data_IF_679491996691
#
_entry.id   IF_679491996691
#
_cell.length_a   1.000
_cell.length_b   1.000
_cell.length_c   1.000
_cell.angle_alpha   90.00
_cell.angle_beta   90.00
_cell.angle_gamma   90.00
#
_symmetry.space_group_name_H-M   'P 1'
#
loop_
_entity.id
_entity.type
_entity.pdbx_description
1 polymer ?
#
# COMPACT_ATOMS: atom_id res chain seq x y z
N UNK A 1 14.24 -13.58 -5.82
CA UNK A 1 14.56 -12.74 -6.34
C UNK A 1 14.17 -11.60 -5.24
N UNK A 2 14.78 -10.86 -4.72
CA UNK A 2 14.60 -9.28 -3.53
C UNK A 2 14.25 -8.28 -3.95
N UNK A 3 13.02 -8.01 -4.03
CA UNK A 3 12.21 -6.89 -5.10
C UNK A 3 12.80 -5.61 -3.90
N UNK A 4 12.99 -4.28 -4.93
CA UNK A 4 13.64 -3.46 -4.22
C UNK A 4 12.46 -2.23 -5.09
N UNK A 5 12.68 -1.02 -4.08
CA UNK A 5 11.87 0.20 -4.25
C UNK A 5 12.86 1.23 -4.07
N UNK A 6 12.94 2.55 -5.25
CA UNK A 6 13.15 3.75 -4.57
C UNK A 6 12.38 4.56 -3.56
N UNK A 7 13.01 4.30 -2.17
CA UNK A 7 12.40 4.85 -1.06
C UNK A 7 11.23 4.71 -0.26
N UNK A 8 10.60 5.00 0.56
CA UNK A 8 9.65 4.28 1.55
C UNK A 8 8.41 5.09 1.40
N UNK A 9 7.50 5.12 2.22
CA UNK A 9 6.30 5.57 2.46
C UNK A 9 5.92 7.34 2.32
N UNK A 10 7.25 7.61 2.77
CA UNK A 10 7.58 8.93 2.55
C UNK A 10 8.11 9.31 1.43
N UNK A 11 8.67 8.39 0.30
CA UNK A 11 8.98 8.83 -1.29
C UNK A 11 8.07 8.84 -1.80
N UNK A 12 6.58 7.65 -1.27
CA UNK A 12 5.47 7.34 -1.85
C UNK A 12 4.44 8.83 -1.70
N UNK A 13 4.80 8.89 -0.63
CA UNK A 13 3.93 10.70 -0.44
C UNK A 13 4.28 12.15 -1.53
N UNK A 14 5.18 11.72 -1.15
CA UNK A 14 6.00 13.63 -1.44
C UNK A 14 6.17 13.60 -2.97
N UNK A 15 6.47 12.16 -3.81
CA UNK A 15 7.36 12.11 -5.14
C UNK A 15 6.35 11.51 -5.78
N UNK A 16 6.20 10.02 -5.49
CA UNK A 16 5.49 9.16 -6.63
C UNK A 16 4.25 9.32 -6.97
N UNK A 17 3.52 9.46 -5.92
CA UNK A 17 2.23 10.09 -6.13
C UNK A 17 1.98 11.04 -7.02
N UNK A 18 2.44 12.59 -7.05
CA UNK A 18 2.70 13.74 -7.71
C UNK A 18 2.92 13.15 -9.47
N UNK A 19 4.08 12.73 -9.51
CA UNK A 19 4.51 11.89 -10.56
C UNK A 19 3.68 11.07 -11.30
N UNK A 20 2.71 10.28 -10.92
CA UNK A 20 1.80 9.45 -11.05
C UNK A 20 0.63 10.18 -11.67
N UNK A 21 0.25 10.43 -10.78
CA UNK A 21 -1.34 11.24 -11.47
C UNK A 21 -0.80 12.25 -12.44
N UNK A 22 0.47 13.08 -12.76
CA UNK A 22 0.92 13.65 -13.76
C UNK A 22 1.19 12.94 -15.49
N UNK A 23 1.58 11.66 -14.99
CA UNK A 23 1.81 10.30 -15.70
C UNK A 23 1.01 9.94 -16.23
N UNK A 24 -0.20 9.58 -15.21
CA UNK A 24 -0.97 8.42 -15.89
C UNK A 24 -2.71 9.16 -15.81
N UNK A 25 -2.54 9.68 -14.70
CA UNK A 25 -4.21 10.38 -14.59
C UNK A 25 -4.39 11.40 -15.80
N UNK A 26 -3.61 12.98 -15.49
CA UNK A 26 -3.28 13.96 -16.45
C UNK A 26 -2.79 13.91 -17.99
N UNK A 27 -2.15 12.92 -17.93
CA UNK A 27 -1.35 12.32 -19.30
C UNK A 27 -3.00 12.33 -20.73
N UNK A 28 -3.05 13.67 -21.18
CA UNK A 28 -4.29 13.64 -22.43
C UNK A 28 -3.63 12.88 -23.21
N UNK A 29 -2.22 12.33 -24.01
CA UNK A 29 -1.53 11.88 -24.67
C UNK A 29 -1.60 10.21 -24.42
N UNK A 30 -1.97 10.04 -23.57
CA UNK A 30 -2.31 8.58 -22.45
C UNK A 30 -3.82 8.19 -23.28
N UNK A 31 -4.54 7.15 -23.22
CA UNK A 31 -5.75 6.66 -23.25
C UNK A 31 -5.47 6.12 -22.04
N UNK A 32 -6.45 6.91 -21.02
CA UNK A 32 -6.37 6.93 -19.76
C UNK A 32 -7.82 5.36 -19.54
N UNK A 33 -8.46 4.86 -20.30
CA UNK A 33 -9.18 4.30 -20.65
C UNK A 33 -8.56 2.87 -20.47
N UNK A 34 -7.69 2.77 -21.34
CA UNK A 34 -6.65 1.48 -21.61
C UNK A 34 -5.87 1.33 -19.99
N UNK A 35 -4.87 2.08 -19.90
CA UNK A 35 -4.35 2.57 -18.65
C UNK A 35 -4.77 2.29 -17.06
N UNK A 36 -6.36 2.40 -17.23
CA UNK A 36 -7.31 1.94 -15.77
C UNK A 36 -7.82 0.52 -16.30
N UNK A 37 -8.14 0.08 -17.52
CA UNK A 37 -8.12 -1.24 -17.72
C UNK A 37 -7.15 -2.22 -17.37
N UNK A 38 -5.80 -1.72 -17.64
CA UNK A 38 -4.79 -2.43 -17.48
C UNK A 38 -4.13 -2.68 -16.13
N UNK A 39 -4.42 -1.51 -15.08
CA UNK A 39 -4.20 -1.23 -14.11
C UNK A 39 -5.35 -2.24 -13.07
N UNK A 40 -6.54 -1.84 -13.04
CA UNK A 40 -7.81 -2.82 -12.48
C UNK A 40 -7.10 -4.25 -12.79
N UNK A 41 -6.44 -4.89 -14.17
CA UNK A 41 -6.39 -6.08 -14.19
C UNK A 41 -4.96 -6.61 -13.48
N UNK A 42 -4.07 -5.64 -13.32
CA UNK A 42 -3.24 -5.70 -12.05
C UNK A 42 -3.57 -6.26 -10.94
N UNK A 43 -4.27 -5.19 -10.54
CA UNK A 43 -5.10 -5.15 -9.25
C UNK A 43 -5.53 -6.52 -8.56
N UNK A 44 -6.96 -6.93 -9.79
CA UNK A 44 -7.84 -7.92 -9.51
C UNK A 44 -6.63 -9.64 -9.62
N UNK A 45 -5.72 -9.33 -10.27
CA UNK A 45 -5.22 -10.78 -10.79
C UNK A 45 -3.49 -10.19 -9.88
N UNK A 46 -2.89 -11.88 -8.81
CA UNK A 46 -1.54 -11.86 -8.53
C UNK A 46 -0.24 -11.97 -9.60
N UNK A 47 -0.24 -12.91 -10.93
CA UNK A 47 0.57 -12.66 -11.11
C UNK A 47 0.02 -12.78 -12.88
N UNK A 48 0.68 -11.98 -13.96
CA UNK A 48 -0.26 -12.01 -15.00
C UNK A 48 1.43 -11.62 -16.08
N UNK A 49 1.77 -12.71 -17.58
CA UNK A 49 2.55 -12.28 -19.07
C UNK A 49 1.81 -10.94 -18.97
N UNK A 50 2.40 -10.59 -20.15
CA UNK A 50 1.74 -9.37 -20.73
C UNK A 50 0.79 -10.24 -21.99
N UNK A 51 1.06 -10.80 -22.32
CA UNK A 51 0.52 -12.29 -23.45
C UNK A 51 -1.27 -12.52 -22.38
N UNK A 52 -1.06 -13.49 -20.87
CA UNK A 52 -2.06 -13.29 -20.16
C UNK A 52 -3.22 -12.12 -19.89
N UNK A 53 -2.29 -10.93 -19.84
CA UNK A 53 -3.43 -9.34 -19.66
C UNK A 53 -3.71 -9.44 -21.16
N UNK A 54 -3.45 -9.54 -21.92
CA UNK A 54 -4.33 -9.40 -23.38
C UNK A 54 -5.24 -9.94 -23.54
N UNK A 55 -4.88 -11.58 -23.39
CA UNK A 55 -5.63 -12.32 -23.34
C UNK A 55 -7.46 -11.99 -22.64
N UNK A 56 -7.59 -11.30 -20.96
CA UNK A 56 -8.17 -10.91 -20.28
C UNK A 56 -8.78 -9.18 -20.78
N UNK A 57 -7.95 -8.52 -21.81
CA UNK A 57 -8.80 -7.36 -22.42
C UNK A 57 -9.26 -7.48 -23.49
N UNK A 58 -8.56 -8.19 -24.31
CA UNK A 58 -9.21 -8.94 -25.59
C UNK A 58 -10.61 -9.52 -26.02
N UNK A 59 -11.70 -9.13 -26.87
CA UNK A 59 -12.70 -9.95 -27.14
C UNK A 59 -12.06 -11.20 -27.87
N UNK A 60 -11.69 -12.08 -27.21
CA UNK A 60 -10.97 -13.81 -27.85
C UNK A 60 -10.99 -14.00 -29.11
N UNK A 61 -10.48 -13.46 -30.21
CA UNK A 61 -9.59 -13.73 -31.14
C UNK A 61 -8.21 -13.15 -31.45
N UNK A 62 -7.47 -13.54 -31.80
CA UNK A 62 -5.83 -13.84 -31.55
C UNK A 62 -5.14 -12.50 -32.08
N UNK A 63 -5.64 -11.73 -33.20
CA UNK A 63 -5.40 -10.59 -33.67
C UNK A 63 -5.80 -9.83 -32.80
N UNK A 64 -6.85 -9.20 -32.15
CA UNK A 64 -6.81 -8.60 -30.72
C UNK A 64 -5.80 -8.86 -29.79
N UNK A 65 -5.89 -9.46 -29.08
CA UNK A 65 -4.77 -10.09 -28.39
C UNK A 65 -3.60 -9.42 -28.76
N UNK A 66 -2.71 -9.91 -30.09
CA UNK A 66 -1.66 -9.53 -30.54
C UNK A 66 -1.53 -8.06 -30.47
N UNK A 67 -2.47 -7.15 -30.95
CA UNK A 67 -2.12 -5.96 -30.25
C UNK A 67 -2.35 -5.63 -29.35
N UNK A 68 -3.51 -5.49 -28.54
CA UNK A 68 -3.15 -5.91 -27.19
C UNK A 68 -1.66 -6.16 -26.48
N UNK A 69 -1.17 -6.96 -27.09
CA UNK A 69 0.18 -7.41 -25.92
C UNK A 69 0.97 -6.22 -26.06
N UNK A 70 0.78 -6.08 -27.40
CA UNK A 70 2.03 -4.95 -27.85
C UNK A 70 2.04 -3.82 -27.25
N UNK A 71 0.66 -3.11 -26.97
CA UNK A 71 0.03 -1.93 -26.27
C UNK A 71 0.51 -2.18 -24.98
N UNK A 72 0.26 -3.53 -24.23
CA UNK A 72 0.57 -3.68 -22.68
C UNK A 72 2.04 -3.42 -22.97
N UNK A 73 3.30 -3.97 -23.85
CA UNK A 73 4.47 -3.87 -23.63
C UNK A 73 4.71 -2.29 -23.87
N UNK A 74 4.49 -2.06 -24.68
CA UNK A 74 4.55 -0.28 -24.73
C UNK A 74 3.86 0.58 -23.20
N UNK A 75 3.17 0.11 -22.80
CA UNK A 75 2.87 0.55 -21.21
C UNK A 75 3.92 0.31 -20.46
N UNK A 76 4.46 -0.59 -20.21
CA UNK A 76 5.33 -1.40 -19.47
C UNK A 76 6.28 -0.67 -19.14
N UNK A 77 7.01 -0.85 -20.44
CA UNK A 77 8.17 -0.28 -20.87
C UNK A 77 8.45 1.36 -20.85
N UNK A 78 7.69 1.77 -21.37
CA UNK A 78 7.62 3.37 -21.70
C UNK A 78 7.79 3.64 -23.34
N UNK A 79 7.38 4.52 -23.78
CA UNK A 79 8.46 4.78 -25.27
C UNK A 79 8.54 6.52 -25.61
N UNK A 80 9.12 6.75 -26.42
CA UNK A 80 9.50 8.53 -26.72
C UNK A 80 8.40 8.51 -28.28
N UNK A 81 8.16 9.86 -27.75
CA UNK A 81 6.90 10.27 -28.92
C UNK A 81 7.00 11.63 -29.22
N UNK A 82 7.80 12.20 -30.01
CA UNK A 82 7.71 13.40 -29.92
C UNK A 82 9.09 14.00 -29.66
N UNK A 83 10.01 13.44 -29.46
CA UNK A 83 11.55 13.96 -28.35
C UNK A 83 11.17 13.78 -27.14
N UNK A 84 9.67 13.48 -26.80
CA UNK A 84 9.29 13.20 -25.17
C UNK A 84 9.23 11.75 -24.76
N UNK A 85 10.06 11.47 -23.64
CA UNK A 85 10.12 10.36 -22.62
C UNK A 85 8.71 10.19 -22.10
N UNK A 86 8.13 9.43 -22.29
CA UNK A 86 6.57 8.67 -21.56
C UNK A 86 7.22 7.26 -20.74
N UNK A 87 7.14 7.21 -19.20
CA UNK A 87 7.71 6.30 -18.75
C UNK A 87 7.19 5.56 -18.71
N UNK A 88 7.44 4.35 -18.60
CA UNK A 88 6.21 3.45 -18.60
C UNK A 88 5.95 2.43 -16.78
N UNK A 89 4.90 1.45 -16.59
CA UNK A 89 4.92 1.34 -15.26
C UNK A 89 5.42 0.63 -14.60
N UNK A 90 6.96 0.10 -15.10
CA UNK A 90 7.90 -0.73 -14.76
C UNK A 90 8.82 0.27 -13.91
N UNK A 91 9.18 1.49 -14.98
CA UNK A 91 9.97 2.30 -15.09
C UNK A 91 9.43 3.37 -13.15
N UNK A 92 8.06 3.40 -13.26
CA UNK A 92 7.46 4.01 -12.69
C UNK A 92 7.36 3.52 -11.01
N UNK A 93 7.84 1.83 -11.07
CA UNK A 93 7.15 0.77 -9.88
C UNK A 93 5.79 0.58 -9.59
N UNK A 94 5.26 0.75 -10.42
CA UNK A 94 3.49 0.53 -10.33
C UNK A 94 3.54 -0.95 -10.23
N UNK A 95 3.86 -1.45 -11.32
CA UNK A 95 4.83 -2.99 -11.54
C UNK A 95 5.71 -3.29 -11.29
N UNK A 96 5.78 -4.52 -11.02
CA UNK A 96 7.21 -5.01 -10.89
C UNK A 96 7.21 -6.63 -12.11
N UNK A 97 8.57 -6.74 -11.96
CA UNK A 97 8.80 -7.23 -13.68
C UNK A 97 9.35 -9.28 -12.09
N UNK A 98 8.66 -10.11 -12.02
CA UNK A 98 8.84 -11.52 -11.51
C UNK A 98 9.60 -12.07 -12.47
N UNK A 99 10.78 -11.77 -12.82
CA UNK A 99 11.64 -12.93 -13.90
C UNK A 99 11.46 -14.00 -13.71
N UNK A 100 11.23 -15.19 -14.54
CA UNK A 100 10.63 -16.28 -14.61
C UNK A 100 10.83 -16.99 -15.89
N UNK A 101 12.01 -18.21 -15.47
CA UNK A 101 13.16 -19.01 -16.36
C UNK A 101 12.52 -18.77 -18.11
N UNK A 102 11.04 -18.99 -18.27
CA UNK A 102 10.38 -19.18 -19.37
C UNK A 102 9.56 -17.90 -19.73
N UNK A 103 9.13 -16.77 -19.36
CA UNK A 103 8.49 -15.58 -19.77
C UNK A 103 8.47 -14.56 -18.32
N UNK A 104 8.18 -13.17 -18.96
CA UNK A 104 8.49 -12.07 -18.04
C UNK A 104 7.35 -12.43 -17.30
N UNK A 105 7.11 -12.21 -15.84
CA UNK A 105 5.61 -12.69 -15.62
C UNK A 105 5.73 -10.83 -14.40
N UNK A 106 4.83 -10.32 -14.56
CA UNK A 106 4.43 -9.11 -13.68
C UNK A 106 3.46 -9.01 -12.95
N UNK A 107 3.59 -8.47 -12.03
CA UNK A 107 2.35 -8.36 -10.88
C UNK A 107 2.58 -6.29 -10.28
N UNK A 108 1.34 -6.37 -9.58
CA UNK A 108 1.23 -4.77 -8.82
C UNK A 108 2.45 -4.85 -8.00
N UNK A 109 2.93 -3.43 -7.60
CA UNK A 109 3.98 -3.36 -6.47
C UNK A 109 3.17 -3.11 -5.16
N UNK A 110 4.17 -3.18 -4.11
CA UNK A 110 3.29 -2.18 -2.96
C UNK A 110 2.94 -0.57 -3.26
N UNK A 111 3.70 0.16 -3.77
CA UNK A 111 2.98 1.49 -3.99
C UNK A 111 2.08 1.41 -5.18
N UNK A 112 1.93 0.28 -6.33
CA UNK A 112 1.33 0.69 -7.16
C UNK A 112 -0.15 -0.20 -6.73
N UNK A 113 -0.44 -0.88 -5.66
CA UNK A 113 -1.49 -1.62 -5.34
C UNK A 113 -1.97 -0.54 -4.23
N UNK A 114 -1.21 0.63 -3.35
CA UNK A 114 -2.23 2.17 -2.78
C UNK A 114 -2.19 2.82 -4.19
N UNK A 115 -1.53 3.13 -5.04
CA UNK A 115 -2.32 3.65 -6.04
C UNK A 115 -3.49 3.47 -6.58
N UNK A 116 -3.87 2.33 -7.11
CA UNK A 116 -4.75 1.61 -7.39
C UNK A 116 -6.22 1.88 -6.32
N UNK A 117 -6.00 1.80 -5.11
CA UNK A 117 -6.76 1.87 -4.08
C UNK A 117 -7.54 2.92 -3.62
N UNK A 118 -6.81 4.30 -4.75
CA UNK A 118 -7.24 5.54 -4.40
C UNK A 118 -7.37 5.79 -5.93
N UNK A 119 -7.00 5.96 -6.69
CA UNK A 119 -6.92 6.26 -8.35
C UNK A 119 -8.31 5.64 -8.87
N UNK A 120 -8.01 4.09 -8.92
CA UNK A 120 -9.21 3.55 -9.21
C UNK A 120 -10.93 3.86 -8.90
N UNK A 121 -10.72 4.07 -7.96
CA UNK A 121 -12.23 4.52 -6.88
C UNK A 121 -12.75 3.27 -6.22
N UNK A 122 -11.70 2.20 -6.27
CA UNK A 122 -12.74 0.90 -6.13
C UNK A 122 -13.24 0.82 -4.62
N UNK A 123 -14.40 -0.06 -4.80
CA UNK A 123 -15.57 -0.19 -3.78
C UNK A 123 -14.70 -1.23 -2.62
N UNK A 124 -16.31 -0.82 -1.57
CA UNK A 124 -15.34 -1.74 -0.35
C UNK A 124 -15.13 -3.11 -0.73
N UNK A 125 -16.33 -3.69 -1.29
CA UNK A 125 -16.08 -4.98 -1.91
C UNK A 125 -14.83 -5.78 -3.03
N UNK A 126 -14.67 -4.70 -3.67
CA UNK A 126 -13.75 -4.76 -4.21
C UNK A 126 -12.04 -4.84 -3.98
N UNK A 127 -12.06 -3.80 -2.55
CA UNK A 127 -11.04 -4.10 -1.82
C UNK A 127 -10.77 -5.31 -1.11
N UNK A 128 -11.73 -5.75 -0.84
CA UNK A 128 -12.24 -7.37 -0.38
C UNK A 128 -11.12 -8.41 -1.01
N UNK A 129 -11.72 -8.17 -2.56
CA UNK A 129 -11.52 -9.19 -3.25
C UNK A 129 -9.65 -9.27 -3.82
N UNK A 130 -8.99 -7.84 -4.06
CA UNK A 130 -7.97 -7.43 -3.83
C UNK A 130 -7.42 -7.78 -2.39
N UNK A 131 -7.49 -7.91 -1.21
CA UNK A 131 -6.65 -8.49 0.36
C UNK A 131 -6.76 -9.96 0.04
N UNK A 132 -7.63 -10.28 -0.95
CA UNK A 132 -7.62 -11.90 -1.17
C UNK A 132 -6.38 -12.37 -1.67
N UNK A 133 -6.53 -12.04 -2.73
CA UNK A 133 -5.44 -12.03 -4.17
C UNK A 133 -4.34 -11.25 -3.51
N UNK A 134 -4.00 -10.42 -2.84
CA UNK A 134 -2.35 -10.27 -1.90
C UNK A 134 -2.07 -10.27 -0.74
N UNK A 135 -2.49 -11.66 -0.16
CA UNK A 135 -2.41 -12.05 1.36
C UNK A 135 -0.66 -11.74 0.87
N UNK A 136 -0.29 -11.96 0.00
CA UNK A 136 1.55 -12.53 0.01
C UNK A 136 2.05 -11.44 -0.28
N UNK A 137 1.91 -10.54 -0.70
CA UNK A 137 2.28 -8.66 -0.55
C UNK A 137 2.03 -8.45 1.18
N UNK A 138 0.78 -7.99 1.34
CA UNK A 138 0.97 -7.17 3.09
C UNK A 138 0.17 -8.81 3.54
N UNK A 139 1.02 -9.28 4.18
CA UNK A 139 0.53 -10.45 5.34
C UNK A 139 0.33 -9.84 6.34
N UNK A 140 0.89 -9.12 6.86
CA UNK A 140 0.66 -8.73 8.12
C UNK A 140 -1.02 -8.03 8.48
N UNK A 141 -1.89 -8.09 7.43
CA UNK A 141 -2.80 -6.86 7.04
C UNK A 141 -3.72 -7.78 6.17
N UNK A 142 -3.17 -8.30 4.88
CA UNK A 142 -4.57 -9.04 4.02
C UNK A 142 -4.84 -10.37 4.82
N UNK A 143 -3.67 -10.63 4.79
CA UNK A 143 -4.31 -12.75 5.77
C UNK A 143 -5.26 -12.59 6.42
N UNK A 144 -5.58 -11.58 7.19
CA UNK A 144 -6.21 -11.19 8.45
C UNK A 144 -7.76 -10.10 7.80
N UNK A 145 -7.89 -9.89 6.64
CA UNK A 145 -8.76 -9.05 5.81
C UNK A 145 -10.28 -9.44 7.03
N UNK A 146 -10.50 -10.67 7.12
CA UNK A 146 -11.60 -11.21 7.15
C UNK A 146 -12.09 -10.47 9.05
N UNK A 147 -10.92 -10.60 9.60
CA UNK A 147 -10.92 -10.59 10.80
C UNK A 147 -10.69 -9.36 11.24
N UNK A 148 -10.17 -8.03 10.53
CA UNK A 148 -10.44 -6.74 10.22
C UNK A 148 -11.98 -6.27 10.06
N UNK A 149 -12.71 -7.05 9.44
CA UNK A 149 -13.60 -6.54 9.36
C UNK A 149 -14.22 -6.64 9.98
N UNK A 150 -14.57 -7.17 10.93
CA UNK A 150 -15.05 -7.57 12.40
C UNK A 150 -15.36 -5.76 13.49
N UNK A 151 -14.37 -4.99 13.46
CA UNK A 151 -14.62 -3.54 13.63
C UNK A 151 -15.33 -2.74 12.82
N UNK A 152 -15.92 -3.09 11.81
CA UNK A 152 -16.31 -2.12 10.60
C UNK A 152 -15.35 -1.68 9.68
N UNK A 153 -15.83 -0.35 9.42
CA UNK A 153 -15.18 0.28 8.00
C UNK A 153 -13.92 0.73 8.45
N UNK A 154 -13.14 0.35 9.62
CA UNK A 154 -11.75 1.24 10.45
C UNK A 154 -10.68 -0.08 8.97
N UNK A 155 -11.31 -1.12 8.80
CA UNK A 155 -9.93 -1.65 8.42
C UNK A 155 -10.12 -1.23 6.40
N UNK A 156 -10.74 -0.08 6.20
CA UNK A 156 -10.64 0.23 4.70
C UNK A 156 -10.31 1.54 5.20
N UNK A 157 -9.30 2.15 5.74
CA UNK A 157 -8.69 3.04 6.07
C UNK A 157 -7.04 3.27 5.75
N UNK A 158 -6.72 1.69 5.14
CA UNK A 158 -5.58 1.64 3.88
C UNK A 158 -5.75 2.80 2.50
N UNK A 159 -6.99 3.02 2.12
CA UNK A 159 -7.22 4.23 1.31
C UNK A 159 -6.87 5.41 1.65
N UNK A 160 -6.64 5.77 3.16
CA UNK A 160 -6.03 7.22 3.29
C UNK A 160 -4.70 6.84 3.10
N UNK A 161 -3.76 6.12 3.40
CA UNK A 161 -2.56 5.81 3.44
C UNK A 161 -2.40 6.14 1.49
N UNK A 162 -3.14 5.30 0.77
CA UNK A 162 -2.96 5.62 -0.18
C UNK A 162 -3.14 6.65 -0.84
N UNK A 163 -3.91 7.66 -0.35
CA UNK A 163 -3.78 9.17 -0.57
C UNK A 163 -2.63 9.96 -0.28
N UNK A 164 -1.45 9.16 0.05
CA UNK A 164 -0.45 10.09 0.81
C UNK A 164 -0.41 10.52 2.08
N UNK A 165 -1.67 10.18 3.18
CA UNK A 165 -1.75 11.12 4.51
C UNK A 165 -1.30 10.12 5.33
N UNK A 166 0.01 10.76 5.49
CA UNK A 166 0.83 10.00 6.72
C UNK A 166 0.88 10.58 7.96
N UNK A 167 0.95 11.98 7.98
CA UNK A 167 1.05 12.43 9.15
C UNK A 167 -0.33 13.58 9.01
N UNK A 168 -0.73 13.95 7.89
CA UNK A 168 -1.81 15.24 7.65
C UNK A 168 -3.32 14.99 8.50
N UNK A 169 -3.19 14.19 9.04
CA UNK A 169 -4.62 14.15 10.24
C UNK A 169 -4.61 14.61 11.35
N UNK A 170 -4.82 15.99 11.18
CA UNK A 170 -5.19 16.91 12.36
C UNK A 170 -6.13 16.20 13.07
N UNK A 171 -6.73 16.12 12.80
CA UNK A 171 -7.97 15.29 14.02
C UNK A 171 -7.47 14.07 14.57
N UNK A 172 -5.99 13.65 14.13
CA UNK A 172 -5.31 12.38 14.99
C UNK A 172 -4.11 12.98 15.90
N UNK A 173 -4.12 14.29 15.77
CA UNK A 173 -3.34 15.18 16.60
C UNK A 173 -4.06 15.48 17.99
N UNK A 174 -5.07 15.92 17.75
CA UNK A 174 -5.73 16.50 18.81
C UNK A 174 -5.86 15.17 19.98
N UNK A 175 -6.04 13.93 19.68
CA UNK A 175 -6.36 13.03 20.75
C UNK A 175 -5.16 13.14 21.67
N UNK A 176 -5.86 13.12 22.35
CA UNK A 176 -4.43 13.30 24.13
C UNK A 176 -4.17 11.88 24.66
N UNK A 177 -5.53 11.39 24.43
CA UNK A 177 -5.67 10.08 25.14
C UNK A 177 -5.04 8.76 24.33
N UNK A 178 -4.89 8.95 22.83
CA UNK A 178 -3.84 7.86 22.19
C UNK A 178 -2.52 8.13 21.50
N UNK A 179 -1.42 7.69 21.94
CA UNK A 179 -0.42 8.05 21.33
C UNK A 179 -0.16 7.94 19.84
N UNK A 180 -1.10 8.12 19.25
CA UNK A 180 -0.94 7.86 16.95
C UNK A 180 0.05 8.75 16.84
N UNK A 181 0.21 10.04 17.38
CA UNK A 181 1.33 10.97 16.82
C UNK A 181 3.04 10.47 17.43
N UNK A 182 2.89 10.04 18.22
CA UNK A 182 4.30 9.49 18.92
C UNK A 182 4.73 8.04 17.80
N UNK A 183 3.68 7.22 18.07
CA UNK A 183 3.92 6.13 17.28
C UNK A 183 4.19 6.51 15.51
N UNK A 184 3.12 7.12 15.08
CA UNK A 184 3.25 7.74 13.62
C UNK A 184 4.95 8.04 13.41
N UNK A 185 5.58 9.10 14.43
CA UNK A 185 6.36 9.90 14.32
C UNK A 185 7.93 8.93 14.02
N UNK A 186 7.59 7.72 15.61
CA UNK A 186 8.90 6.95 15.29
C UNK A 186 8.46 6.04 14.34
N UNK A 187 7.62 5.80 13.65
CA UNK A 187 7.33 4.98 12.59
C UNK A 187 8.44 5.79 11.73
N UNK A 188 8.08 6.83 11.10
CA UNK A 188 9.13 7.58 10.21
C UNK A 188 10.89 7.77 10.64
N UNK A 189 10.71 8.15 11.29
CA UNK A 189 12.09 7.72 12.53
C UNK A 189 12.68 6.08 11.57
N UNK A 190 12.21 4.97 12.19
CA UNK A 190 12.61 4.00 11.62
C UNK A 190 12.68 3.27 10.56
N UNK A 191 11.81 4.15 9.63
CA UNK A 191 12.20 3.60 8.28
C UNK A 191 13.02 4.63 7.76
N UNK A 192 13.47 5.83 8.43
CA UNK A 192 13.91 7.15 7.34
C UNK A 192 14.72 6.45 6.66
N UNK A 193 16.13 5.68 7.55
CA UNK A 193 17.06 4.18 6.49
C UNK A 193 16.76 3.82 5.34
N UNK A 194 15.42 4.26 4.77
CA UNK A 194 15.43 3.50 3.37
C UNK A 194 14.44 4.31 2.54
N UNK A 195 14.76 5.68 2.86
CA UNK A 195 14.71 6.76 1.83
C UNK A 195 14.78 6.75 0.82
N UNK A 196 16.29 6.03 0.17
CA UNK A 196 16.46 5.65 -1.15
C UNK A 196 16.13 4.90 -1.98
N UNK A 197 16.23 3.54 -0.72
CA UNK A 197 15.99 2.30 -0.81
C UNK A 197 15.41 1.46 -0.32
N UNK A 198 13.92 0.78 -0.15
CA UNK A 198 13.48 0.12 0.18
C UNK A 198 13.59 -1.56 -0.22
N UNK A 199 13.25 -2.70 0.71
CA UNK A 199 13.42 -3.64 0.21
C UNK A 199 11.85 -3.87 0.51
N UNK A 200 11.25 -4.67 -0.45
CA UNK A 200 9.60 -5.26 -0.19
C UNK A 200 9.16 -5.43 0.67
N UNK A 201 10.04 -6.31 1.78
CA UNK A 201 9.53 -6.53 2.81
C UNK A 201 9.04 -5.27 4.16
N UNK A 202 10.07 -4.51 4.01
CA UNK A 202 10.33 -3.73 4.57
C UNK A 202 9.30 -2.33 4.17
N UNK A 203 9.02 -2.27 3.04
CA UNK A 203 7.88 -1.27 2.98
C UNK A 203 6.69 -1.98 3.42
N UNK A 204 6.43 -3.34 2.82
CA UNK A 204 5.46 -4.00 3.67
C UNK A 204 5.01 -3.95 5.16
N UNK A 205 6.08 -3.83 5.91
CA UNK A 205 6.49 -3.64 7.28
C UNK A 205 6.16 -2.29 7.92
N UNK A 206 6.42 -1.28 6.83
CA UNK A 206 6.55 0.09 7.38
C UNK A 206 4.81 -0.02 6.79
N UNK A 207 4.09 -0.37 5.63
CA UNK A 207 2.60 0.03 5.56
C UNK A 207 1.75 -0.73 6.09
N UNK A 208 2.73 -1.96 7.13
CA UNK A 208 1.35 -2.48 8.68
C UNK A 208 1.65 -1.84 9.25
N UNK A 209 2.70 -1.41 9.83
CA UNK A 209 2.88 -0.26 11.76
C UNK A 209 1.27 0.47 10.96
N UNK A 210 1.89 1.76 9.83
CA UNK A 210 0.98 2.48 9.29
C UNK A 210 -0.32 2.31 9.59
N UNK A 211 -0.54 1.15 9.00
CA UNK A 211 -1.81 0.73 9.28
C UNK A 211 -3.00 0.28 10.82
N UNK A 212 -2.02 -0.72 11.64
CA UNK A 212 -2.09 -0.93 12.80
C UNK A 212 -2.68 0.50 13.17
N UNK A 213 -1.54 1.39 13.22
CA UNK A 213 -1.55 2.65 14.14
C UNK A 213 -2.92 3.53 13.99
N UNK A 214 -3.73 3.73 12.23
CA UNK A 214 -4.47 4.45 12.36
C UNK A 214 -5.94 3.38 12.38
N UNK A 215 -5.39 1.89 12.16
CA UNK A 215 -6.76 1.07 12.71
C UNK A 215 -6.88 1.09 13.59
N UNK A 216 -6.26 1.16 14.95
CA UNK A 216 -6.47 1.35 16.25
C UNK A 216 -6.96 2.45 16.68
N UNK A 217 -6.50 3.92 16.41
CA UNK A 217 -7.41 4.83 16.28
C UNK A 217 -8.64 5.38 16.13
N UNK A 218 -9.33 5.56 17.05
CA UNK A 218 -10.75 6.21 17.06
C UNK A 218 -10.79 7.43 17.37
N UNK A 219 -11.98 8.20 16.31
CA UNK A 219 -12.05 9.81 16.74
C UNK A 219 -13.09 9.99 17.94
N UNK A 220 -14.02 8.79 18.23
CA UNK A 220 -14.83 8.69 19.36
C UNK A 220 -14.27 8.09 20.67
N UNK A 221 -14.16 9.49 21.52
CA UNK A 221 -13.32 9.24 22.91
C UNK A 221 -13.16 7.32 23.47
N UNK A 222 -11.91 7.13 23.20
CA UNK A 222 -11.46 5.91 23.44
C UNK A 222 -12.33 5.06 25.07
N UNK A 223 -13.04 4.31 24.42
CA UNK A 223 -13.73 3.71 25.42
C UNK A 223 -13.41 2.46 26.05
N UNK A 224 -14.00 1.87 27.15
CA UNK A 224 -12.89 0.93 27.95
C UNK A 224 -13.38 0.36 26.76
N UNK A 225 -14.96 -0.37 25.85
CA UNK A 225 -14.86 -0.97 24.74
C UNK A 225 -13.59 -1.21 23.58
N UNK A 226 -13.46 -0.23 23.46
CA UNK A 226 -12.23 0.14 22.31
C UNK A 226 -10.90 -0.67 22.82
N UNK A 227 -10.80 -0.29 23.88
CA UNK A 227 -9.34 -1.05 24.86
C UNK A 227 -9.68 -2.54 24.49
N UNK A 228 -10.74 -2.97 25.10
CA UNK A 228 -11.29 -4.29 24.97
C UNK A 228 -10.99 -5.23 23.87
N UNK A 229 -11.70 -4.16 22.69
CA UNK A 229 -11.20 -4.56 21.13
C UNK A 229 -10.06 -4.81 20.51
N UNK A 230 -8.99 -3.44 21.04
CA UNK A 230 -8.12 -3.69 20.81
C UNK A 230 -6.68 -4.83 21.68
N UNK A 231 -7.30 -5.23 22.46
CA UNK A 231 -6.80 -6.51 23.48
C UNK A 231 -7.56 -7.88 22.84
N UNK A 232 -8.75 -7.78 21.99
CA UNK A 232 -8.88 -8.83 21.71
C UNK A 232 -8.67 -9.07 20.19
N UNK A 233 -8.04 -8.09 19.57
CA UNK A 233 -7.23 -8.87 17.93
C UNK A 233 -5.88 -9.07 18.44
N UNK A 234 -5.51 -8.65 19.13
CA UNK A 234 -4.31 -8.71 19.49
C UNK A 234 -3.90 -10.12 19.79
N UNK A 235 -5.23 -10.23 21.19
CA UNK A 235 -4.82 -11.65 22.22
C UNK A 235 -5.34 -12.25 20.86
N UNK A 236 -6.45 -12.68 20.10
CA UNK A 236 -6.60 -13.98 19.20
C UNK A 236 -5.51 -14.01 18.27
N UNK A 237 -4.23 -13.40 18.52
CA UNK A 237 -3.34 -13.38 17.34
C UNK A 237 -1.83 -13.20 17.86
N UNK A 238 -1.23 -14.16 18.80
CA UNK A 238 0.43 -14.29 19.51
C UNK A 238 1.25 -13.26 18.95
N UNK A 239 1.20 -13.56 17.33
CA UNK A 239 2.20 -13.10 16.14
C UNK A 239 2.53 -12.02 16.22
N UNK A 240 1.21 -11.49 15.81
CA UNK A 240 0.70 -9.58 15.73
C UNK A 240 1.20 -9.10 16.86
N UNK A 241 0.45 -9.87 18.20
CA UNK A 241 0.63 -9.10 19.48
C UNK A 241 2.13 -8.85 20.06
N UNK A 242 2.97 -9.66 19.91
CA UNK A 242 4.59 -9.78 19.73
C UNK A 242 5.35 -8.76 19.09
N UNK A 243 4.88 -9.06 17.73
CA UNK A 243 5.09 -7.78 16.75
C UNK A 243 4.75 -6.64 17.14
N UNK A 244 3.53 -5.93 17.64
CA UNK A 244 3.41 -4.90 17.66
C UNK A 244 3.45 -3.90 18.80
N UNK A 245 3.69 -4.81 20.10
CA UNK A 245 4.07 -4.95 21.57
C UNK A 245 5.74 -4.40 21.13
N UNK A 246 6.68 -5.29 20.61
CA UNK A 246 7.82 -4.89 20.33
C UNK A 246 8.08 -3.30 19.88
N UNK A 247 7.30 -3.15 18.44
CA UNK A 247 6.95 -1.63 18.21
C UNK A 247 6.73 -0.91 19.11
N UNK A 248 5.90 -1.05 20.38
CA UNK A 248 5.51 -0.16 21.00
C UNK A 248 6.47 -0.46 22.39
N UNK A 249 7.19 -0.82 22.54
CA UNK A 249 8.48 -0.73 23.97
C UNK A 249 9.75 -0.35 22.71
N UNK A 250 9.79 0.15 21.68
CA UNK A 250 10.96 0.45 21.00
C UNK A 250 10.35 2.04 20.69
N UNK A 251 8.82 2.39 20.48
CA UNK A 251 8.58 3.32 20.57
C UNK A 251 9.29 4.06 22.19
N UNK A 252 8.40 3.56 22.84
CA UNK A 252 8.54 4.16 24.45
C UNK A 252 10.21 4.59 24.86
N UNK A 253 11.44 3.44 24.48
CA UNK A 253 12.47 3.57 24.36
C UNK A 253 12.97 4.87 23.45
N UNK A 254 12.48 5.02 22.56
CA UNK A 254 12.99 6.15 22.19
C UNK A 254 12.15 7.74 22.36
N UNK A 255 11.26 7.97 22.89
CA UNK A 255 10.49 8.67 23.92
C UNK A 255 11.19 8.96 24.86
N UNK A 256 11.99 8.01 25.88
CA UNK A 256 12.05 7.58 27.11
C UNK A 256 12.58 9.23 28.04
N UNK A 257 13.08 9.75 27.30
CA UNK A 257 13.77 11.36 28.35
C UNK A 257 12.57 12.43 27.82
N UNK A 258 11.41 11.96 27.12
CA UNK A 258 10.46 13.04 26.96
C UNK A 258 9.15 12.57 27.86
N UNK A 259 8.17 14.20 28.04
CA UNK A 259 7.03 13.73 29.10
C UNK A 259 5.90 13.03 28.38
N UNK A 260 5.95 12.10 27.76
CA UNK A 260 5.46 11.51 26.36
C UNK A 260 3.88 11.15 26.52
N UNK A 261 2.90 10.73 25.89
CA UNK A 261 1.74 9.92 26.12
C UNK A 261 1.99 8.26 26.40
N UNK A 262 2.99 7.67 25.34
CA UNK A 262 3.44 6.59 25.74
C UNK A 262 4.36 6.23 27.30
N UNK A 263 4.59 7.42 27.89
CA UNK A 263 5.55 7.29 28.81
C UNK A 263 4.45 7.13 29.64
N UNK A 264 3.63 7.87 30.04
CA UNK A 264 2.61 8.14 30.80
C UNK A 264 1.84 6.75 31.01
N UNK A 265 1.22 6.22 30.15
CA UNK A 265 -0.07 5.30 30.43
C UNK A 265 1.06 3.81 30.28
N UNK A 266 0.50 3.23 30.93
CA UNK A 266 0.79 1.15 30.57
C UNK A 266 0.19 1.02 29.42
N UNK A 267 0.42 1.26 28.26
CA UNK A 267 -0.34 0.78 27.00
C UNK A 267 -0.02 -0.98 26.56
N UNK A 268 0.58 -1.75 27.65
CA UNK A 268 1.10 -3.05 27.71
C UNK A 268 0.37 -3.56 28.58
#
# INVERSE_FOLDING_TARGET
MEIKYNGNLTYYKYTLIKKWDKNFKNNKRRNLKFVNEVLTLFCFNNELTSWEAAKKISKKNFESINKNEKKIKRLFVGRMDNGTKYEGLLQNEIIINIKNKKNNKYRISLFGLLYCLTYLKLTNKEIDNIAKMHQKLLPKIFSRWDEMKEKGDECYRLRLLSRGLLLDRFDMINDRKFPTMEMLFYLHMKFLKYSEMCHEKDLAEEISYWFYITYFYSKRSYSIQEKNNFKKILNKNPSINTWFKKFLFETKKYFKKSNTILVKNEWV
#
